data_IF_307429958530
#
_entry.id   IF_307429958530
#
_cell.length_a   1.000
_cell.length_b   1.000
_cell.length_c   1.000
_cell.angle_alpha   90.00
_cell.angle_beta   90.00
_cell.angle_gamma   90.00
#
_symmetry.space_group_name_H-M   'P 1'
#
loop_
_entity.id
_entity.type
_entity.pdbx_description
1 polymer ?
#
# COMPACT_ATOMS: atom_id res chain seq x y z
N UNK A 1 -9.89 65.27 33.45
CA UNK A 1 -10.56 63.72 34.04
C UNK A 1 -11.33 62.91 33.01
N UNK A 2 -10.88 62.43 31.93
CA UNK A 2 -11.45 61.94 30.91
C UNK A 2 -12.38 60.46 31.26
N UNK A 3 -13.16 60.47 31.17
CA UNK A 3 -14.09 59.03 31.36
C UNK A 3 -13.60 58.28 30.07
N UNK A 4 -13.62 56.71 30.45
CA UNK A 4 -13.16 55.72 29.63
C UNK A 4 -14.61 55.32 28.86
N UNK A 5 -14.01 54.63 28.28
CA UNK A 5 -15.09 54.17 26.91
C UNK A 5 -15.83 53.07 26.92
N UNK A 6 -17.52 52.71 26.38
CA UNK A 6 -18.19 51.66 27.40
C UNK A 6 -17.95 50.43 26.14
N UNK A 7 -17.97 49.24 27.34
CA UNK A 7 -17.24 48.13 26.89
C UNK A 7 -18.61 46.99 26.13
N UNK A 8 -18.12 46.98 24.96
CA UNK A 8 -19.13 46.42 23.90
C UNK A 8 -19.44 45.26 24.56
N UNK A 9 -19.82 44.48 24.72
CA UNK A 9 -20.46 42.63 24.93
C UNK A 9 -20.77 42.66 24.06
N UNK A 10 -19.68 41.67 22.82
CA UNK A 10 -20.03 40.76 21.69
C UNK A 10 -20.74 39.46 22.10
N UNK A 11 -21.41 39.34 22.14
CA UNK A 11 -22.48 38.24 22.31
C UNK A 11 -21.39 36.60 21.33
N UNK A 12 -21.20 36.17 22.36
CA UNK A 12 -19.89 34.83 21.76
C UNK A 12 -21.09 33.32 21.30
N UNK A 13 -21.81 33.93 20.02
CA UNK A 13 -22.85 32.67 19.46
C UNK A 13 -21.66 31.14 19.57
N UNK A 14 -21.18 30.45 20.09
CA UNK A 14 -20.82 29.36 20.64
C UNK A 14 -21.57 28.24 19.52
N UNK A 15 -21.34 28.25 18.19
CA UNK A 15 -21.84 27.17 17.51
C UNK A 15 -21.55 26.36 18.18
N UNK A 16 -22.74 24.98 18.57
CA UNK A 16 -22.38 23.80 19.28
C UNK A 16 -21.86 23.12 17.79
N UNK A 17 -20.94 22.06 18.41
CA UNK A 17 -19.92 21.44 17.53
C UNK A 17 -20.74 20.10 17.08
N UNK A 18 -22.19 19.92 17.25
CA UNK A 18 -23.08 19.00 16.77
C UNK A 18 -23.68 19.54 15.32
N UNK A 19 -23.04 20.25 14.72
CA UNK A 19 -23.57 20.75 13.10
C UNK A 19 -22.81 20.16 12.66
N UNK A 20 -21.66 19.59 12.34
CA UNK A 20 -21.10 18.56 11.85
C UNK A 20 -21.70 17.97 10.89
N UNK A 21 -21.65 18.03 9.32
CA UNK A 21 -22.56 17.17 8.87
C UNK A 21 -21.93 15.37 8.63
N UNK A 22 -22.53 14.66 9.88
CA UNK A 22 -22.47 13.53 9.42
C UNK A 22 -23.15 12.15 8.92
N UNK A 23 -23.34 12.82 7.51
CA UNK A 23 -23.78 12.48 5.90
C UNK A 23 -22.77 12.03 5.17
N UNK A 24 -21.62 11.49 5.75
CA UNK A 24 -20.58 10.98 4.90
C UNK A 24 -21.67 10.03 3.60
N UNK A 25 -23.02 9.86 3.28
CA UNK A 25 -23.01 9.54 1.89
C UNK A 25 -23.12 10.14 0.79
N UNK A 26 -22.50 11.39 0.76
CA UNK A 26 -22.04 11.81 -0.28
C UNK A 26 -20.66 11.65 -0.12
N UNK A 27 -20.46 10.32 -0.18
CA UNK A 27 -18.80 10.79 -0.68
C UNK A 27 -18.51 10.26 -2.23
N UNK A 28 -18.28 11.18 -2.79
CA UNK A 28 -17.72 11.55 -4.51
C UNK A 28 -17.25 10.47 -5.15
N UNK A 29 -18.13 9.96 -6.09
CA UNK A 29 -17.59 8.72 -6.91
C UNK A 29 -16.08 8.82 -7.09
N UNK A 30 -15.72 8.18 -6.89
CA UNK A 30 -13.32 8.13 -6.98
C UNK A 30 -13.85 8.75 -8.62
N UNK A 31 -12.56 9.67 -8.86
CA UNK A 31 -12.55 9.42 -10.16
C UNK A 31 -11.78 8.80 -10.71
N UNK A 32 -11.97 8.05 -11.54
CA UNK A 32 -11.03 6.50 -12.03
C UNK A 32 -11.58 5.90 -12.78
N UNK A 33 -11.52 4.63 -13.78
CA UNK A 33 -12.17 4.17 -14.56
C UNK A 33 -13.07 3.34 -13.60
N UNK A 34 -14.19 3.18 -14.68
CA UNK A 34 -15.51 2.71 -14.22
C UNK A 34 -15.12 1.01 -13.57
N UNK A 35 -14.10 0.30 -14.07
CA UNK A 35 -13.41 -1.00 -13.30
C UNK A 35 -13.23 -0.68 -11.72
N UNK A 36 -13.18 -0.01 -11.10
CA UNK A 36 -12.45 1.12 -9.75
C UNK A 36 -14.11 0.79 -8.80
N UNK A 37 -14.67 1.60 -9.51
CA UNK A 37 -15.89 2.00 -8.76
C UNK A 37 -16.75 0.59 -8.92
N UNK A 38 -17.24 -0.52 -9.63
CA UNK A 38 -17.80 -1.18 -9.65
C UNK A 38 -17.54 -1.96 -8.49
N UNK A 39 -16.72 -2.32 -7.61
CA UNK A 39 -17.35 -2.57 -6.41
C UNK A 39 -16.85 -1.79 -5.20
N UNK A 40 -17.19 -0.24 -5.24
CA UNK A 40 -17.82 0.33 -4.19
C UNK A 40 -18.64 -0.18 -3.37
N UNK A 41 -19.44 -0.37 -3.79
CA UNK A 41 -20.58 -1.19 -2.86
C UNK A 41 -20.76 -2.12 -2.46
N UNK A 42 -19.59 -3.00 -2.55
CA UNK A 42 -18.79 -4.19 -1.93
C UNK A 42 -18.21 -3.69 -0.61
N UNK A 43 -17.31 -2.90 -0.82
CA UNK A 43 -16.82 -2.18 0.25
C UNK A 43 -17.70 -1.87 1.39
N UNK A 44 -18.68 -0.67 0.36
CA UNK A 44 -19.10 0.40 1.33
C UNK A 44 -21.01 -0.23 1.92
N UNK A 45 -21.33 -1.60 1.68
CA UNK A 45 -22.77 -1.87 1.63
C UNK A 45 -22.53 -3.31 2.53
N UNK A 46 -21.78 -3.94 1.75
CA UNK A 46 -21.77 -5.79 1.91
C UNK A 46 -20.66 -6.48 2.65
N UNK A 47 -19.91 -5.94 2.31
CA UNK A 47 -18.56 -6.38 3.52
C UNK A 47 -18.52 -5.50 5.02
N UNK A 48 -18.35 -6.25 6.02
CA UNK A 48 -18.35 -6.31 7.51
C UNK A 48 -17.60 -4.86 7.91
N UNK A 49 -17.68 -3.75 8.66
CA UNK A 49 -17.54 -1.77 9.09
C UNK A 49 -16.98 -1.65 10.13
N UNK A 50 -16.02 -0.91 10.35
CA UNK A 50 -16.10 -0.30 11.32
C UNK A 50 -16.00 1.37 11.08
N UNK A 51 -17.30 1.84 11.64
CA UNK A 51 -17.20 3.24 10.98
C UNK A 51 -17.07 3.24 9.78
N UNK A 52 -16.24 4.06 8.68
CA UNK A 52 -16.40 3.79 7.18
C UNK A 52 -15.42 3.24 6.63
N UNK A 53 -14.80 2.55 7.25
CA UNK A 53 -13.95 1.25 6.33
C UNK A 53 -14.28 -0.35 6.94
N UNK A 54 -13.53 -0.95 6.69
CA UNK A 54 -14.08 -2.85 6.55
C UNK A 54 -13.38 -2.38 7.80
N UNK A 55 -14.54 -3.48 8.30
CA UNK A 55 -13.75 -3.94 9.93
C UNK A 55 -11.98 -4.83 10.32
N UNK A 56 -11.56 -3.82 10.81
CA UNK A 56 -9.72 -4.47 10.81
C UNK A 56 -9.81 -6.01 11.10
N UNK A 57 -10.91 -6.32 12.06
CA UNK A 57 -10.78 -8.05 12.27
C UNK A 57 -12.13 -8.54 11.69
N UNK A 58 -12.74 -8.52 10.79
CA UNK A 58 -13.03 -8.88 9.79
C UNK A 58 -12.48 -10.09 9.33
N UNK A 59 -13.24 -11.32 9.14
CA UNK A 59 -12.23 -12.55 8.49
C UNK A 59 -13.01 -12.81 7.31
N UNK A 60 -12.24 -13.47 6.25
CA UNK A 60 -12.86 -13.77 4.88
C UNK A 60 -13.96 -14.88 5.22
N UNK A 61 -13.24 -15.94 5.82
CA UNK A 61 -13.78 -17.38 6.31
C UNK A 61 -15.94 -16.76 6.90
N UNK A 62 -16.09 -15.67 7.70
CA UNK A 62 -17.15 -15.16 8.02
C UNK A 62 -18.03 -14.61 7.42
N UNK A 63 -17.99 -14.42 5.77
CA UNK A 63 -18.76 -14.03 5.04
C UNK A 63 -19.05 -14.95 4.21
N UNK A 64 -20.60 -14.96 4.54
CA UNK A 64 -21.55 -15.99 3.74
C UNK A 64 -22.05 -15.27 2.57
N UNK A 65 -23.09 -15.85 1.72
CA UNK A 65 -23.85 -15.41 1.43
C UNK A 65 -23.44 -14.79 0.10
N UNK A 66 -24.33 -13.23 -0.50
CA UNK A 66 -24.54 -12.57 -1.87
C UNK A 66 -22.81 -11.79 -1.30
N UNK A 67 -22.33 -11.03 -0.32
CA UNK A 67 -21.32 -10.93 0.14
C UNK A 67 -19.71 -11.78 -0.10
N UNK A 68 -19.87 -12.79 -0.12
CA UNK A 68 -18.89 -13.81 -0.34
C UNK A 68 -18.61 -13.84 -1.74
N UNK A 69 -19.89 -13.94 -2.55
CA UNK A 69 -20.03 -14.28 -4.08
C UNK A 69 -19.31 -12.75 -4.71
N UNK A 70 -19.60 -11.89 -4.14
CA UNK A 70 -19.23 -10.29 -4.82
C UNK A 70 -17.41 -10.46 -4.40
N UNK A 71 -17.13 -10.70 -2.89
CA UNK A 71 -15.68 -10.85 -2.54
C UNK A 71 -15.18 -11.86 -3.84
N UNK A 72 -15.60 -13.19 -3.91
CA UNK A 72 -14.92 -13.81 -5.27
C UNK A 72 -14.29 -13.27 -6.62
N UNK A 73 -15.86 -12.57 -6.87
CA UNK A 73 -15.62 -11.91 -7.90
C UNK A 73 -15.11 -10.26 -7.77
N UNK A 74 -14.78 -10.07 -7.33
CA UNK A 74 -13.64 -9.51 -7.08
C UNK A 74 -12.30 -9.73 -6.80
N UNK A 75 -11.85 -10.57 -6.08
CA UNK A 75 -10.38 -11.35 -6.28
C UNK A 75 -9.97 -11.72 -7.97
N UNK A 76 -11.17 -12.43 -8.36
CA UNK A 76 -11.00 -12.74 -9.41
C UNK A 76 -10.79 -11.73 -10.95
N UNK A 77 -11.47 -10.31 -10.51
CA UNK A 77 -10.98 -9.36 -11.58
C UNK A 77 -9.72 -8.69 -10.94
N UNK A 78 -9.43 -8.77 -10.02
CA UNK A 78 -8.29 -8.06 -9.48
C UNK A 78 -7.06 -8.84 -9.94
N UNK A 79 -7.46 -10.56 -10.35
CA UNK A 79 -6.36 -11.09 -10.55
C UNK A 79 -6.23 -11.65 -12.09
N UNK A 80 -6.27 -10.63 -13.35
CA UNK A 80 -7.04 -10.89 -14.47
C UNK A 80 -5.82 -12.24 -14.72
N UNK A 81 -6.16 -13.26 -15.60
CA UNK A 81 -5.44 -14.73 -16.17
C UNK A 81 -5.04 -15.27 -14.99
N UNK A 82 -5.53 -15.19 -13.67
CA UNK A 82 -5.23 -15.79 -12.70
C UNK A 82 -6.00 -16.45 -12.15
N UNK A 83 -7.28 -16.79 -12.39
CA UNK A 83 -8.48 -17.88 -11.69
C UNK A 83 -8.11 -18.22 -10.89
N UNK A 84 -7.24 -19.20 -10.45
CA UNK A 84 -6.67 -19.81 -9.42
C UNK A 84 -7.09 -19.16 -8.39
N UNK A 85 -6.13 -18.19 -8.42
CA UNK A 85 -5.92 -17.90 -7.10
C UNK A 85 -7.14 -17.24 -5.89
N UNK A 86 -8.44 -17.17 -6.62
CA UNK A 86 -9.94 -16.80 -6.03
C UNK A 86 -9.73 -18.46 -5.01
N UNK A 87 -9.31 -19.36 -5.72
CA UNK A 87 -9.78 -21.30 -4.93
C UNK A 87 -8.55 -20.84 -4.11
N UNK A 88 -7.48 -20.73 -4.32
CA UNK A 88 -5.99 -20.87 -3.25
C UNK A 88 -6.23 -19.49 -2.01
N UNK A 89 -6.83 -18.55 -2.28
CA UNK A 89 -7.04 -17.21 -1.23
C UNK A 89 -8.21 -17.89 -0.44
N UNK A 90 -9.52 -18.41 -0.56
CA UNK A 90 -10.73 -18.59 -0.11
C UNK A 90 -10.24 -20.20 0.14
N UNK A 91 -9.49 -21.21 -0.14
CA UNK A 91 -8.98 -22.40 0.64
C UNK A 91 -8.84 -21.44 1.89
N UNK A 92 -7.81 -21.03 1.62
CA UNK A 92 -6.80 -20.08 2.97
C UNK A 92 -8.44 -20.01 4.38
N UNK A 93 -9.19 -19.28 3.49
CA UNK A 93 -9.92 -18.89 4.59
C UNK A 93 -10.81 -19.85 5.26
N UNK A 94 -11.18 -20.73 4.46
CA UNK A 94 -11.97 -21.65 4.69
C UNK A 94 -11.15 -22.84 5.59
N UNK A 95 -9.17 -22.92 5.34
CA UNK A 95 -8.72 -24.07 6.47
C UNK A 95 -7.99 -23.92 6.97
N UNK A 96 -7.75 -22.11 7.57
CA UNK A 96 -7.00 -20.92 8.40
C UNK A 96 -8.06 -20.08 8.55
N UNK A 97 -8.84 -20.14 8.78
CA UNK A 97 -10.29 -19.05 9.12
C UNK A 97 -9.56 -18.02 9.88
N UNK A 98 -8.76 -17.65 10.64
CA UNK A 98 -7.95 -16.61 11.48
C UNK A 98 -6.79 -16.18 10.79
N UNK A 99 -6.48 -16.12 9.71
CA UNK A 99 -5.22 -16.32 9.32
C UNK A 99 -5.34 -15.49 7.44
N UNK A 100 -6.89 -15.04 6.96
CA UNK A 100 -7.15 -14.37 5.94
C UNK A 100 -8.06 -12.80 6.67
N UNK A 101 -7.66 -12.03 7.18
CA UNK A 101 -8.61 -10.68 7.14
C UNK A 101 -9.20 -10.44 6.25
N UNK A 102 -10.44 -9.46 5.80
CA UNK A 102 -11.13 -9.36 4.46
C UNK A 102 -10.21 -7.94 4.40
N UNK A 103 -9.89 -7.02 5.51
CA UNK A 103 -9.33 -5.62 5.16
C UNK A 103 -8.36 -5.88 4.33
N UNK A 104 -7.34 -6.89 5.26
CA UNK A 104 -6.07 -6.71 4.89
C UNK A 104 -6.25 -7.16 3.31
N UNK A 105 -7.09 -8.55 2.91
CA UNK A 105 -7.07 -8.81 1.63
C UNK A 105 -7.66 -8.06 0.23
N UNK A 106 -8.50 -6.96 1.07
CA UNK A 106 -8.87 -6.06 0.22
C UNK A 106 -7.84 -4.68 -0.17
N UNK A 107 -7.19 -4.70 0.68
CA UNK A 107 -5.81 -3.37 1.21
C UNK A 107 -4.64 -4.07 0.11
N UNK A 108 -4.07 -5.12 0.03
CA UNK A 108 -3.50 -6.38 -0.78
C UNK A 108 -3.62 -5.69 -2.18
N UNK A 109 -4.63 -6.47 -2.60
CA UNK A 109 -5.25 -6.98 -3.71
C UNK A 109 -5.01 -5.35 -4.41
N UNK A 110 -5.51 -4.10 -3.91
CA UNK A 110 -5.81 -3.03 -4.47
C UNK A 110 -4.21 -2.37 -4.56
N UNK A 111 -3.63 -2.50 -3.60
CA UNK A 111 -2.17 -1.90 -3.71
C UNK A 111 -1.22 -2.79 -4.94
N UNK A 112 -1.37 -3.76 -4.30
CA UNK A 112 -0.41 -4.79 -5.62
C UNK A 112 -0.73 -4.87 -7.37
N UNK A 113 -2.31 -4.22 -7.30
CA UNK A 113 -2.92 -4.11 -8.76
C UNK A 113 -1.86 -3.02 -8.97
N UNK A 114 -1.83 -1.66 -8.03
CA UNK A 114 -1.12 -0.19 -8.28
C UNK A 114 0.26 -0.40 -8.60
N UNK A 115 0.74 -1.03 -7.88
CA UNK A 115 2.24 -1.58 -7.78
C UNK A 115 2.65 -2.35 -8.64
N UNK A 116 1.94 -3.39 -8.80
CA UNK A 116 2.63 -4.17 -10.44
C UNK A 116 2.02 -3.46 -11.74
N UNK A 117 0.88 -2.26 -11.93
CA UNK A 117 1.14 -1.43 -12.75
C UNK A 117 2.17 -0.39 -12.85
N UNK A 118 2.77 -0.16 -11.99
CA UNK A 118 4.17 0.81 -11.98
C UNK A 118 5.03 -0.29 -12.14
N UNK A 119 4.88 -1.20 -11.73
CA UNK A 119 6.66 -2.42 -12.21
C UNK A 119 6.30 -2.84 -13.61
N UNK A 120 5.03 -3.14 -13.91
CA UNK A 120 5.15 -3.07 -15.70
C UNK A 120 5.40 -1.86 -16.34
N UNK A 121 5.34 -0.63 -15.99
CA UNK A 121 5.94 0.30 -16.77
C UNK A 121 7.41 0.71 -16.88
N UNK A 122 7.94 0.35 -15.73
CA UNK A 122 9.48 0.36 -15.49
C UNK A 122 10.15 -0.69 -16.27
N UNK A 123 9.36 -1.82 -16.64
CA UNK A 123 10.27 -3.03 -17.34
C UNK A 123 9.11 -2.89 -18.82
N UNK A 124 8.51 -1.75 -18.93
CA UNK A 124 8.08 -1.71 -20.36
C UNK A 124 9.57 -1.41 -21.46
N UNK A 125 9.29 -1.87 -22.58
CA UNK A 125 10.87 -1.27 -23.47
C UNK A 125 10.94 -0.22 -23.86
N UNK A 126 10.18 1.13 -23.13
CA UNK A 126 10.49 2.06 -23.57
C UNK A 126 11.55 2.67 -21.97
N UNK A 127 11.06 2.56 -20.91
CA UNK A 127 11.89 2.04 -19.98
C UNK A 127 13.26 1.68 -19.47
N UNK A 128 13.01 0.12 -20.06
CA UNK A 128 14.44 -1.06 -19.89
C UNK A 128 14.50 -1.69 -21.60
N UNK A 129 14.86 -0.61 -22.93
CA UNK A 129 15.16 -1.36 -23.30
C UNK A 129 16.33 -2.49 -23.39
N UNK A 130 17.10 -2.65 -22.62
CA UNK A 130 18.03 -3.68 -22.92
C UNK A 130 17.50 -4.86 -22.17
N UNK A 131 16.78 -4.77 -21.15
CA UNK A 131 15.77 -5.41 -20.53
C UNK A 131 16.64 -5.64 -19.30
N UNK A 132 17.89 -5.19 -18.83
CA UNK A 132 19.06 -5.11 -18.08
C UNK A 132 17.82 -4.77 -16.32
N UNK A 133 17.26 -3.94 -16.32
CA UNK A 133 16.44 -3.55 -14.89
C UNK A 133 15.55 -5.12 -14.55
N UNK A 134 15.10 -5.53 -15.97
CA UNK A 134 14.14 -6.65 -15.71
C UNK A 134 15.10 -7.96 -15.19
N UNK A 135 16.56 -8.07 -15.89
CA UNK A 135 17.19 -9.21 -15.46
C UNK A 135 17.60 -9.47 -13.84
N UNK A 136 18.60 -8.22 -13.54
CA UNK A 136 18.54 -7.98 -12.06
C UNK A 136 18.07 -7.53 -11.14
N UNK A 137 16.51 -6.97 -11.09
CA UNK A 137 15.74 -6.49 -10.43
C UNK A 137 15.22 -7.25 -9.03
N UNK A 138 15.61 -7.26 -8.00
CA UNK A 138 14.59 -7.99 -6.69
C UNK A 138 13.47 -6.98 -6.17
N UNK A 139 12.45 -7.44 -5.72
CA UNK A 139 10.96 -7.13 -5.51
C UNK A 139 11.36 -7.53 -3.69
N UNK A 140 11.16 -6.22 -2.81
CA UNK A 140 11.74 -6.62 -1.88
C UNK A 140 10.07 -6.25 -0.74
N UNK A 141 9.73 -7.17 -0.21
CA UNK A 141 8.28 -6.53 0.53
C UNK A 141 8.43 -6.88 1.78
N UNK A 142 9.04 -5.86 2.41
CA UNK A 142 9.81 -4.86 3.61
C UNK A 142 8.46 -4.45 4.57
N UNK A 143 8.28 -4.87 5.62
CA UNK A 143 7.69 -5.59 7.09
C UNK A 143 6.46 -6.05 6.46
N UNK A 144 6.83 -6.99 5.48
CA UNK A 144 5.48 -7.77 4.90
C UNK A 144 4.31 -8.86 5.82
N UNK A 145 4.40 -8.85 7.26
CA UNK A 145 3.95 -9.49 7.86
C UNK A 145 3.28 -10.60 7.47
N UNK A 146 2.43 -10.88 6.84
CA UNK A 146 1.71 -11.68 6.72
C UNK A 146 2.46 -12.41 4.87
N UNK A 147 3.37 -11.57 4.54
CA UNK A 147 3.67 -11.96 3.24
C UNK A 147 2.63 -11.89 2.18
N UNK A 148 1.19 -11.65 2.11
CA UNK A 148 0.72 -11.99 0.30
C UNK A 148 0.88 -11.12 -0.15
N UNK A 149 1.37 -10.04 -0.32
CA UNK A 149 1.75 -8.61 -0.98
C UNK A 149 3.21 -9.29 -1.45
N UNK A 150 3.92 -9.85 -1.38
CA UNK A 150 5.22 -10.04 -1.78
C UNK A 150 4.97 -11.31 -2.86
N UNK A 151 3.66 -12.80 -2.21
CA UNK A 151 3.18 -13.49 -2.46
C UNK A 151 2.79 -13.35 -3.97
N UNK A 152 1.75 -12.32 -4.03
CA UNK A 152 1.05 -11.96 -5.16
C UNK A 152 2.02 -11.25 -6.56
N UNK A 153 2.58 -10.66 -5.69
CA UNK A 153 3.69 -9.87 -6.75
C UNK A 153 4.97 -11.52 -7.44
N UNK A 154 5.35 -12.22 -6.65
CA UNK A 154 6.41 -13.40 -6.64
C UNK A 154 5.03 -13.63 -8.19
N UNK A 155 3.78 -14.51 -8.11
CA UNK A 155 2.99 -15.31 -8.76
C UNK A 155 3.16 -14.35 -10.15
N UNK A 156 2.63 -12.82 -10.18
CA UNK A 156 2.39 -12.21 -10.87
C UNK A 156 3.82 -11.69 -11.96
N UNK A 157 5.10 -12.02 -11.39
CA UNK A 157 6.23 -11.79 -11.50
C UNK A 157 7.31 -13.22 -12.15
N UNK A 158 6.74 -14.21 -12.16
CA UNK A 158 7.69 -15.32 -11.96
C UNK A 158 8.89 -15.39 -12.21
N UNK A 159 9.25 -14.55 -13.19
CA UNK A 159 10.80 -14.41 -13.52
C UNK A 159 11.31 -13.35 -12.61
N UNK A 160 11.40 -12.36 -11.65
CA UNK A 160 11.63 -11.62 -10.73
C UNK A 160 11.98 -12.23 -9.59
N UNK A 161 12.80 -12.29 -9.03
CA UNK A 161 13.03 -12.26 -7.50
C UNK A 161 12.16 -11.53 -6.43
N UNK A 162 11.87 -12.37 -6.06
CA UNK A 162 10.99 -11.31 -4.27
C UNK A 162 11.69 -12.26 -3.52
N UNK A 163 11.68 -10.90 -2.22
CA UNK A 163 12.12 -11.50 -0.69
C UNK A 163 11.25 -10.84 0.19
N UNK A 164 10.35 -11.01 0.87
CA UNK A 164 9.77 -11.22 2.28
C UNK A 164 10.21 -10.81 2.82
N UNK A 165 10.56 -9.29 3.87
CA UNK A 165 11.53 -9.70 5.34
C UNK A 165 10.35 -8.92 5.98
N UNK A 166 10.28 -9.58 7.37
CA UNK A 166 9.83 -9.56 8.60
C UNK A 166 10.57 -9.49 9.40
N UNK A 167 10.26 -9.25 11.13
CA UNK A 167 10.87 -9.91 12.09
C UNK A 167 10.95 -10.83 12.93
N UNK A 168 9.20 -11.24 12.42
CA UNK A 168 8.96 -12.86 12.29
C UNK A 168 8.02 -13.76 11.01
N UNK A 169 8.28 -14.71 11.55
CA UNK A 169 7.55 -15.44 9.93
C UNK A 169 6.46 -15.87 10.52
N UNK A 170 5.50 -15.20 10.39
CA UNK A 170 3.63 -15.62 10.54
C UNK A 170 3.47 -16.94 10.14
N UNK A 171 2.78 -17.56 11.16
CA UNK A 171 2.20 -18.78 10.33
C UNK A 171 1.20 -18.55 9.07
N UNK A 172 0.08 -17.43 9.10
CA UNK A 172 -0.35 -17.34 7.59
C UNK A 172 0.55 -17.47 6.04
N UNK A 173 1.90 -17.42 6.44
CA UNK A 173 3.17 -17.33 5.53
C UNK A 173 3.18 -19.02 4.75
N UNK A 174 2.82 -19.68 5.81
CA UNK A 174 3.11 -21.21 5.73
C UNK A 174 1.86 -21.90 4.83
N UNK A 175 0.42 -21.05 5.30
CA UNK A 175 -0.96 -21.57 4.46
C UNK A 175 -0.83 -20.70 2.88
N UNK A 176 -0.72 -19.38 2.95
CA UNK A 176 -0.66 -18.80 2.09
C UNK A 176 0.51 -19.57 0.57
N UNK A 177 1.70 -19.81 1.09
CA UNK A 177 2.59 -21.09 0.57
C UNK A 177 1.37 -22.15 0.03
N UNK A 178 1.06 -22.92 0.64
CA UNK A 178 0.75 -24.20 0.48
C UNK A 178 -0.49 -23.90 -0.27
N UNK A 179 -1.45 -22.61 -0.23
CA UNK A 179 -2.60 -22.73 -0.95
C UNK A 179 -2.27 -22.31 -2.67
N UNK A 180 -1.00 -21.75 -2.86
CA UNK A 180 -0.43 -21.60 -3.57
C UNK A 180 0.20 -22.57 -5.00
N UNK A 181 0.64 -23.46 -3.65
CA UNK A 181 1.78 -24.43 -4.19
C UNK A 181 0.23 -25.24 -4.68
N UNK A 182 -0.44 -25.71 -3.98
CA UNK A 182 -1.86 -26.76 -4.50
C UNK A 182 -2.78 -26.32 -5.63
N UNK A 183 -3.27 -24.69 -5.56
CA UNK A 183 -4.22 -24.28 -6.96
C UNK A 183 -3.27 -23.51 -7.84
N UNK A 184 -2.14 -22.74 -7.52
CA UNK A 184 -1.38 -22.14 -8.21
C UNK A 184 -0.38 -22.90 -9.84
N UNK A 185 -0.11 -22.06 -10.46
CA UNK A 185 0.31 -22.96 -12.05
C UNK A 185 1.72 -21.98 -11.76
N UNK A 186 3.03 -23.53 -12.20
CA UNK A 186 3.95 -22.61 -12.17
C UNK A 186 4.05 -21.86 -13.94
N UNK A 187 5.16 -21.43 -13.28
CA UNK A 187 5.52 -20.26 -14.75
C UNK A 187 6.37 -21.31 -15.25
N UNK A 188 7.14 -22.21 -15.62
CA UNK A 188 7.83 -22.87 -15.89
C UNK A 188 7.60 -24.47 -15.75
N UNK A 189 7.57 -25.45 -16.70
CA UNK A 189 7.41 -26.46 -16.03
C UNK A 189 8.54 -27.41 -15.43
N UNK A 190 9.79 -27.04 -15.47
CA UNK A 190 11.02 -27.01 -14.40
C UNK A 190 10.93 -26.56 -13.66
N UNK A 191 10.50 -25.21 -13.14
CA UNK A 191 10.52 -24.96 -11.65
C UNK A 191 10.14 -25.90 -10.56
N UNK A 192 10.77 -25.74 -9.15
CA UNK A 192 10.37 -27.17 -8.55
C UNK A 192 9.00 -26.01 -7.46
N UNK A 193 8.18 -25.08 -7.74
CA UNK A 193 7.40 -24.75 -6.59
C UNK A 193 6.85 -23.56 -7.82
N UNK A 194 5.56 -23.29 -7.53
CA UNK A 194 4.82 -22.07 -7.91
C UNK A 194 5.13 -20.94 -7.64
N UNK A 195 5.83 -20.70 -6.71
CA UNK A 195 6.61 -19.34 -5.85
C UNK A 195 8.13 -19.84 -5.76
N UNK A 196 8.75 -20.14 -6.82
CA UNK A 196 9.95 -20.89 -6.81
C UNK A 196 11.43 -19.57 -6.65
N UNK A 197 10.64 -18.35 -7.45
CA UNK A 197 11.26 -16.92 -7.14
C UNK A 197 11.00 -16.44 -6.33
N UNK A 198 9.92 -16.81 -4.89
CA UNK A 198 9.98 -16.41 -3.48
C UNK A 198 10.71 -16.84 -2.27
N UNK A 199 11.27 -15.77 -1.55
CA UNK A 199 11.33 -16.51 -0.11
C UNK A 199 11.60 -15.11 1.17
N UNK A 200 11.19 -15.87 2.29
CA UNK A 200 11.25 -14.95 3.23
C UNK A 200 12.68 -15.08 3.97
N UNK A 201 12.99 -13.59 4.85
CA UNK A 201 14.32 -14.18 5.34
C UNK A 201 13.37 -13.15 7.03
N UNK A 202 13.72 -13.44 7.88
CA UNK A 202 13.64 -13.09 9.33
C UNK A 202 14.44 -12.63 9.53
N UNK A 203 14.50 -11.18 10.50
CA UNK A 203 14.90 -9.71 10.64
C UNK A 203 14.75 -8.84 10.72
N UNK A 204 15.67 -7.98 11.44
CA UNK A 204 15.19 -6.40 11.63
C UNK A 204 15.74 -5.87 9.71
N UNK A 205 14.62 -5.18 9.16
CA UNK A 205 14.83 -4.72 8.11
C UNK A 205 15.77 -3.38 7.81
N UNK A 206 15.93 -2.86 9.37
CA UNK A 206 17.26 -1.76 9.29
C UNK A 206 18.09 -2.27 9.39
N UNK A 207 18.66 -3.78 9.19
CA UNK A 207 19.96 -4.12 9.99
C UNK A 207 20.19 -4.63 8.13
N UNK A 208 21.74 -4.25 8.12
CA UNK A 208 22.60 -4.28 6.60
C UNK A 208 22.85 -5.34 6.33
N UNK A 209 22.72 -6.65 7.93
CA UNK A 209 22.70 -7.96 7.58
C UNK A 209 21.85 -8.50 6.60
N UNK A 210 20.86 -8.01 6.96
CA UNK A 210 19.29 -8.65 6.90
C UNK A 210 18.57 -7.87 5.24
N UNK A 211 18.67 -6.79 5.13
CA UNK A 211 18.45 -6.24 3.96
C UNK A 211 19.51 -4.94 3.51
N UNK A 212 19.76 -5.77 2.12
CA UNK A 212 20.75 -4.98 1.07
C UNK A 212 20.37 -4.49 -0.02
N UNK A 213 19.48 -4.32 -0.46
CA UNK A 213 18.77 -3.31 -1.84
C UNK A 213 20.41 -3.17 -2.63
N UNK A 214 20.25 -3.38 -4.24
CA UNK A 214 21.12 -2.98 -5.36
C UNK A 214 20.40 -1.69 -6.22
N UNK A 215 21.32 -1.40 -7.05
CA UNK A 215 20.78 -0.36 -8.20
C UNK A 215 19.70 -1.14 -8.76
N UNK A 216 18.75 -0.79 -8.88
CA UNK A 216 17.48 -1.01 -9.69
C UNK A 216 16.60 -2.05 -9.67
N UNK A 217 16.78 -2.24 -8.23
CA UNK A 217 15.75 -2.93 -7.10
C UNK A 217 14.11 -2.20 -6.75
N UNK A 218 13.41 -3.03 -6.70
CA UNK A 218 11.97 -2.25 -5.84
C UNK A 218 11.29 -2.86 -4.67
N UNK A 219 11.31 -1.39 -3.94
CA UNK A 219 10.83 -1.35 -2.72
C UNK A 219 9.28 -1.58 -2.57
N UNK A 220 8.67 -2.28 -1.97
CA UNK A 220 7.40 -2.39 -1.54
C UNK A 220 7.78 -2.43 -0.06
N UNK A 221 6.93 -1.27 0.65
CA UNK A 221 6.30 -1.58 2.04
C UNK A 221 4.96 -0.91 2.58
N UNK A 222 3.97 -1.98 2.79
CA UNK A 222 2.69 -1.73 2.65
C UNK A 222 2.78 -1.71 4.24
N UNK A 223 1.98 -0.75 4.73
CA UNK A 223 1.57 -0.09 6.37
C UNK A 223 2.81 0.12 7.07
N UNK A 224 3.44 0.84 6.18
CA UNK A 224 4.88 1.02 6.33
C UNK A 224 4.80 2.57 7.84
N UNK A 225 5.02 2.17 8.88
CA UNK A 225 4.88 2.50 10.41
C UNK A 225 5.94 3.32 10.57
N UNK A 226 5.17 4.81 11.03
CA UNK A 226 6.26 5.69 11.57
C UNK A 226 7.97 5.78 10.80
N UNK A 227 8.90 5.48 11.76
CA UNK A 227 10.14 5.76 11.09
C UNK A 227 10.91 5.21 10.06
N UNK A 228 9.99 3.84 9.71
CA UNK A 228 9.53 2.83 8.27
C UNK A 228 9.80 3.56 7.04
N UNK A 229 8.10 4.42 6.84
CA UNK A 229 8.23 5.27 5.53
C UNK A 229 9.26 5.81 5.18
N UNK A 230 9.71 7.04 6.23
CA UNK A 230 11.29 7.78 5.60
C UNK A 230 12.27 7.01 5.56
N UNK A 231 12.24 5.59 6.22
CA UNK A 231 13.73 4.70 5.83
C UNK A 231 13.72 4.19 4.47
N UNK A 232 12.68 3.55 4.21
CA UNK A 232 12.59 2.87 2.71
C UNK A 232 12.48 3.55 1.58
N UNK A 233 12.21 5.11 1.63
CA UNK A 233 12.10 5.77 1.20
C UNK A 233 13.79 6.51 0.41
N UNK A 234 14.18 6.78 2.30
CA UNK A 234 16.10 7.30 1.82
C UNK A 234 16.53 6.05 1.32
N UNK A 235 15.97 4.52 1.69
CA UNK A 235 17.00 3.84 1.21
C UNK A 235 16.59 3.47 -0.50
N UNK A 236 15.54 3.80 -0.82
CA UNK A 236 15.41 4.02 -2.15
C UNK A 236 16.12 5.39 -3.06
N UNK A 237 16.31 5.97 -2.07
CA UNK A 237 17.46 7.01 -3.20
C UNK A 237 18.49 6.54 -2.82
N UNK A 238 19.20 6.43 -1.98
CA UNK A 238 20.78 6.02 -1.52
C UNK A 238 20.87 4.86 -2.63
N UNK A 239 20.09 4.07 -2.63
CA UNK A 239 20.74 2.89 -3.52
C UNK A 239 19.73 2.99 -5.18
N UNK A 240 19.14 3.98 -5.49
CA UNK A 240 18.51 4.09 -7.11
C UNK A 240 17.39 3.37 -7.13
N UNK A 241 16.53 2.91 -6.51
CA UNK A 241 15.56 2.07 -6.75
C UNK A 241 14.25 2.65 -7.10
N UNK A 242 13.44 1.37 -7.43
CA UNK A 242 11.95 1.65 -8.13
C UNK A 242 11.10 1.09 -6.27
N UNK A 243 10.17 2.15 -5.72
CA UNK A 243 9.51 1.50 -4.60
C UNK A 243 8.25 2.05 -4.52
N UNK A 244 7.52 1.72 -4.02
CA UNK A 244 6.06 1.89 -3.57
C UNK A 244 5.84 1.92 -1.87
N UNK A 245 5.29 2.80 -1.37
CA UNK A 245 5.26 2.69 0.41
C UNK A 245 3.83 3.31 0.32
N UNK A 246 2.65 2.15 1.20
CA UNK A 246 1.92 2.63 1.53
C UNK A 246 1.84 3.49 3.54
N UNK A 247 1.88 4.49 3.82
CA UNK A 247 2.64 4.81 5.16
C UNK A 247 0.98 4.35 6.44
N UNK A 248 0.89 4.02 7.26
CA UNK A 248 0.21 3.79 8.30
C UNK A 248 -0.07 4.97 9.59
N UNK A 249 1.15 4.82 10.25
CA UNK A 249 1.20 5.48 11.22
C UNK A 249 2.19 6.74 11.30
N UNK A 250 1.78 7.69 10.84
CA UNK A 250 2.56 9.30 11.19
C UNK A 250 2.30 10.07 11.89
N UNK A 251 3.68 9.60 12.99
CA UNK A 251 3.47 10.42 14.66
C UNK A 251 4.12 11.77 14.22
N UNK A 252 2.75 12.65 15.50
CA UNK A 252 3.69 13.76 15.21
C UNK A 252 5.25 13.96 15.64
N UNK A 253 5.53 15.16 15.09
CA UNK A 253 7.01 15.59 15.19
C UNK A 253 7.97 14.48 14.26
N UNK A 254 8.07 13.77 13.87
CA UNK A 254 8.58 12.68 12.87
C UNK A 254 8.81 13.87 11.36
N UNK A 255 7.99 14.34 11.21
CA UNK A 255 7.98 15.05 9.57
C UNK A 255 8.71 16.75 10.26
N UNK A 256 9.08 16.98 11.26
CA UNK A 256 9.99 17.77 11.40
C UNK A 256 8.50 19.40 12.08
N UNK A 257 7.09 19.03 12.15
CA UNK A 257 6.17 19.65 11.81
C UNK A 257 6.07 19.28 13.98
N UNK A 258 6.10 19.97 14.42
CA UNK A 258 5.68 19.38 16.61
C UNK A 258 4.69 20.28 16.76
N UNK A 259 3.65 20.67 17.64
CA UNK A 259 2.74 21.06 18.01
C UNK A 259 2.46 21.39 19.52
N UNK A 260 2.77 22.18 19.51
CA UNK A 260 1.95 22.30 21.36
C UNK A 260 0.94 22.09 22.07
N UNK A 261 -0.04 21.32 20.98
CA UNK A 261 -1.20 20.86 21.68
C UNK A 261 -0.83 19.51 22.57
N UNK A 262 -1.72 19.60 23.47
CA UNK A 262 -1.58 18.32 24.76
C UNK A 262 -2.03 17.17 23.71
N UNK A 263 -2.56 16.89 23.08
CA UNK A 263 -2.80 15.33 22.42
C UNK A 263 -1.69 15.38 20.99
N UNK A 264 -1.02 16.07 21.07
CA UNK A 264 0.33 16.11 19.47
C UNK A 264 -0.43 15.60 18.52
N UNK A 265 -1.37 16.73 18.41
CA UNK A 265 -1.90 16.46 16.54
C UNK A 265 -1.77 18.33 15.87
N UNK A 266 -1.77 17.57 14.53
CA UNK A 266 -1.50 19.27 13.75
C UNK A 266 -2.61 20.89 14.23
N UNK A 267 -3.63 20.55 15.10
CA UNK A 267 -4.86 21.08 15.04
C UNK A 267 -5.56 20.57 14.40
N UNK A 268 -5.46 19.87 13.56
CA UNK A 268 -6.25 18.78 12.20
C UNK A 268 -6.92 17.83 12.43
N UNK A 269 -8.42 18.29 13.42
CA UNK A 269 -9.10 16.87 13.73
C UNK A 269 -9.30 15.98 13.07
N UNK A 270 -9.93 16.07 11.78
CA UNK A 270 -10.18 15.28 10.75
C UNK A 270 -8.73 14.48 10.62
N UNK A 271 -8.94 13.25 10.48
CA UNK A 271 -7.48 12.37 10.60
C UNK A 271 -7.33 12.01 9.18
N UNK A 272 -8.53 12.36 8.13
CA UNK A 272 -8.23 11.98 7.38
C UNK A 272 -7.24 12.82 6.34
N UNK A 273 -7.88 13.91 6.56
CA UNK A 273 -6.83 15.33 6.37
C UNK A 273 -5.69 15.13 6.65
N UNK A 274 -5.50 14.70 7.81
CA UNK A 274 -4.12 15.24 8.65
C UNK A 274 -3.17 13.57 7.99
N UNK A 275 -3.63 12.54 8.02
CA UNK A 275 -2.93 11.92 7.24
C UNK A 275 -2.35 12.08 5.65
N UNK A 276 -3.46 12.53 5.03
CA UNK A 276 -3.23 12.99 3.73
C UNK A 276 -2.17 14.86 3.39
N UNK A 277 -2.05 15.01 4.15
CA UNK A 277 -1.27 16.38 4.57
C UNK A 277 0.56 15.34 4.22
N UNK A 278 0.26 14.51 5.73
CA UNK A 278 1.51 14.16 6.15
C UNK A 278 2.23 12.75 4.91
N UNK A 279 1.58 12.38 3.93
CA UNK A 279 2.13 11.47 3.19
C UNK A 279 2.04 12.59 2.01
N UNK A 280 1.41 13.80 2.08
CA UNK A 280 1.77 14.43 0.81
C UNK A 280 3.51 15.13 1.11
N UNK A 281 3.75 15.67 2.73
CA UNK A 281 5.00 16.06 3.01
C UNK A 281 5.91 15.23 3.03
N UNK A 282 5.78 13.89 2.80
CA UNK A 282 6.50 12.99 3.15
C UNK A 282 7.03 12.53 1.49
N UNK A 283 5.78 12.44 0.40
CA UNK A 283 5.90 12.66 -0.94
C UNK A 283 7.26 13.99 -1.14
N UNK A 284 6.95 15.11 -0.83
CA UNK A 284 7.36 16.17 -1.51
C UNK A 284 8.78 16.44 -0.88
N UNK A 285 8.76 15.61 0.02
CA UNK A 285 10.09 15.74 0.79
C UNK A 285 11.70 15.14 0.20
N UNK A 286 10.70 13.81 -0.34
CA UNK A 286 11.78 12.61 -0.77
C UNK A 286 11.58 13.15 -2.39
N UNK A 287 10.95 14.07 -2.89
CA UNK A 287 10.94 14.69 -4.63
C UNK A 287 10.03 13.66 -5.32
N UNK A 288 9.12 12.86 -4.99
CA UNK A 288 7.99 11.81 -5.48
C UNK A 288 6.91 12.35 -6.55
N UNK A 289 6.92 11.94 -7.39
CA UNK A 289 6.32 12.19 -8.29
C UNK A 289 4.72 11.91 -8.62
N UNK A 290 4.52 10.96 -7.75
CA UNK A 290 3.38 9.59 -8.02
C UNK A 290 2.81 9.69 -6.22
N UNK A 291 1.79 10.50 -6.14
CA UNK A 291 0.84 9.52 -4.75
C UNK A 291 -0.45 9.09 -5.66
N UNK A 292 -0.24 7.47 -5.37
CA UNK A 292 -1.92 6.64 -5.85
C UNK A 292 -2.93 6.66 -4.76
N UNK A 293 -4.24 6.17 -4.84
CA UNK A 293 -5.20 5.92 -3.88
C UNK A 293 -5.72 4.18 -4.39
N UNK A 294 -5.98 3.91 -2.68
CA UNK A 294 -7.06 2.74 -2.91
C UNK A 294 -8.35 3.11 -2.30
N UNK A 295 -9.44 2.17 -2.35
CA UNK A 295 -10.68 2.85 -1.61
C UNK A 295 -10.76 3.39 -0.14
N UNK A 296 -11.07 4.60 -0.26
CA UNK A 296 -11.13 5.08 1.36
C UNK A 296 -12.51 4.64 2.11
N UNK A 297 -13.28 3.05 1.13
CA UNK A 297 -14.10 2.69 1.86
C UNK A 297 -13.51 1.21 2.80
N UNK A 298 -12.14 0.82 2.17
CA UNK A 298 -11.37 -0.21 2.34
C UNK A 298 -10.31 0.22 3.89
N UNK A 299 -9.79 1.55 4.06
CA UNK A 299 -9.28 2.08 4.33
C UNK A 299 -9.07 3.76 4.67
N UNK A 300 -8.35 4.04 6.26
CA UNK A 300 -8.18 5.07 6.03
C UNK A 300 -7.07 5.63 5.81
N UNK A 301 -6.49 4.58 5.94
CA UNK A 301 -4.63 4.64 5.07
C UNK A 301 -4.49 4.11 3.55
N UNK A 302 -5.64 4.92 3.05
CA UNK A 302 -5.64 4.66 1.55
C UNK A 302 -4.40 5.14 0.56
N UNK A 303 -3.74 5.64 0.95
CA UNK A 303 -2.54 6.78 0.25
C UNK A 303 -1.18 5.82 -0.24
N UNK A 304 -0.57 5.76 -1.37
CA UNK A 304 0.28 5.07 -1.91
C UNK A 304 1.14 5.69 -2.16
N UNK A 305 2.55 6.45 -1.96
CA UNK A 305 3.71 6.78 -2.43
C UNK A 305 4.64 5.76 -3.11
N UNK A 306 4.71 6.18 -4.94
CA UNK A 306 5.21 5.30 -5.80
C UNK A 306 5.76 6.15 -6.62
N UNK A 307 7.36 5.66 -6.76
CA UNK A 307 8.09 6.51 -7.66
C UNK A 307 9.34 5.45 -7.79
N UNK A 308 10.00 6.56 -8.26
CA UNK A 308 11.13 5.27 -9.00
C UNK A 308 12.85 6.51 -8.97
N UNK A 309 14.04 6.41 -8.74
CA UNK A 309 14.85 7.06 -8.44
C UNK A 309 16.05 6.52 -9.80
N UNK A 310 15.68 5.05 -9.99
CA UNK A 310 16.64 4.42 -11.15
C UNK A 310 16.57 5.05 -12.32
N UNK A 311 15.21 5.17 -12.83
CA UNK A 311 15.20 6.00 -14.28
C UNK A 311 14.99 7.78 -14.08
N UNK A 312 15.15 8.29 -12.90
CA UNK A 312 15.51 9.77 -12.89
C UNK A 312 17.32 10.13 -12.80
N UNK A 313 18.00 9.04 -12.24
CA UNK A 313 19.03 9.64 -12.51
C UNK A 313 19.60 8.90 -14.32
N UNK A 314 18.96 7.91 -14.99
CA UNK A 314 19.08 7.70 -15.90
C UNK A 314 19.23 8.57 -16.85
N UNK A 315 17.80 9.71 -16.99
CA UNK A 315 17.42 10.62 -17.64
C UNK A 315 18.31 11.90 -17.37
N UNK A 316 18.88 11.91 -16.44
CA UNK A 316 19.89 13.39 -16.23
C UNK A 316 20.95 12.61 -16.96
N UNK A 317 21.67 11.50 -17.02
CA UNK A 317 22.80 11.42 -17.90
C UNK A 317 22.63 11.65 -19.21
N UNK A 318 21.84 11.14 -19.98
CA UNK A 318 21.26 11.39 -21.29
C UNK A 318 21.07 12.68 -21.55
N UNK A 319 20.48 13.54 -20.93
CA UNK A 319 20.63 15.12 -20.95
C UNK A 319 21.96 15.72 -20.73
N UNK A 320 22.56 15.75 -20.47
CA UNK A 320 24.33 15.94 -20.21
C UNK A 320 25.22 15.60 -21.95
N UNK A 321 25.01 14.13 -21.49
CA UNK A 321 25.48 13.84 -22.69
C UNK A 321 25.34 14.60 -24.25
N UNK A 322 24.15 14.74 -24.67
CA UNK A 322 23.20 15.66 -25.68
C UNK A 322 23.62 17.23 -25.73
N UNK A 323 24.14 17.42 -24.49
CA UNK A 323 24.31 18.79 -24.50
C UNK A 323 25.69 19.08 -24.27
N UNK A 324 26.63 18.45 -24.81
CA UNK A 324 28.03 18.56 -24.64
C UNK A 324 28.72 18.05 -26.39
N UNK A 325 27.13 17.70 -27.23
CA UNK A 325 27.79 17.45 -28.66
C UNK A 325 27.03 18.72 -29.33
#
# INVERSE_FOLDING_TARGET
MNQPPPSSSQSNNKRKMSDLPTDWTNMRPRKGGKRRQRFDDLFSKHLPRSANVIDPNSMVNNIQGEPRHLLKAYVTERCPGSLELVDALFWVAEHYPQQLRTKELCETLESVTLIGADINALLSKENDPTGDRKRSMTIFDLACGHGLGGMLLAYRFPSIKVVCIDKEERPCWTSYREAFEKFGVKANKQDTSVTANLTFKVGDIMSSEVFQPQNGDYLMCLHGCNELSPFVLSTGQSYKTGFAVMPCCLRDGMLGVTTSSSNRNWGIVDDTARYSIQVGYLAGKFGVGKVAAISQSITNRFLIIIGDYWSQCNKELSLNDESKS
#
